data_IF_265101819193
#
_entry.id   IF_265101819193
#
_cell.length_a   1.000
_cell.length_b   1.000
_cell.length_c   1.000
_cell.angle_alpha   90.00
_cell.angle_beta   90.00
_cell.angle_gamma   90.00
#
_symmetry.space_group_name_H-M   'P 1'
#
loop_
_entity.id
_entity.type
_entity.pdbx_description
1 polymer ?
#
# COMPACT_ATOMS: atom_id res chain seq x y z
N UNK A 1 -8.08 28.83 -2.92
CA UNK A 1 -9.22 27.77 -3.26
C UNK A 1 -8.85 27.18 -2.47
N UNK A 2 -9.34 26.21 -1.94
CA UNK A 2 -9.38 25.32 -0.36
C UNK A 2 -9.53 23.96 -1.69
N UNK A 3 -8.60 23.53 -1.52
CA UNK A 3 -8.09 22.29 -1.97
C UNK A 3 -8.68 21.01 -1.06
N UNK A 4 -10.08 19.95 -1.39
CA UNK A 4 -10.39 19.06 -0.52
C UNK A 4 -9.51 17.81 -1.08
N UNK A 5 -8.79 17.52 0.50
CA UNK A 5 -7.96 16.36 0.42
C UNK A 5 -7.43 16.27 2.06
N UNK A 6 -7.08 15.20 2.31
CA UNK A 6 -6.04 14.57 3.29
C UNK A 6 -4.95 14.59 3.15
N UNK A 7 -3.98 14.74 4.34
CA UNK A 7 -2.30 14.53 4.72
C UNK A 7 -2.42 13.33 5.99
N UNK A 8 -1.65 12.70 5.32
CA UNK A 8 -1.02 11.85 6.92
C UNK A 8 0.20 12.13 7.41
N UNK A 9 0.52 12.33 8.12
CA UNK A 9 1.86 12.72 8.75
C UNK A 9 2.73 11.34 8.69
N UNK A 10 4.42 11.45 8.84
CA UNK A 10 5.17 10.43 9.48
C UNK A 10 4.63 9.77 10.90
N UNK A 11 4.40 10.29 11.95
CA UNK A 11 3.78 9.35 12.61
C UNK A 11 2.57 8.66 12.69
N UNK A 12 1.85 8.89 12.18
CA UNK A 12 0.27 8.15 11.97
C UNK A 12 1.01 6.96 11.20
N UNK A 13 1.85 7.20 10.26
CA UNK A 13 2.33 5.94 8.95
C UNK A 13 2.95 5.18 10.17
N UNK A 14 3.64 5.49 11.00
CA UNK A 14 5.12 4.66 11.87
C UNK A 14 3.65 3.59 12.43
N UNK A 15 2.73 4.60 12.90
CA UNK A 15 1.71 3.57 14.38
C UNK A 15 0.68 2.90 13.88
N UNK A 16 0.13 2.82 12.91
CA UNK A 16 -0.59 2.01 11.69
C UNK A 16 0.61 1.10 11.60
N UNK A 17 -0.36 -0.70 11.74
CA UNK A 17 0.22 -1.59 10.96
C UNK A 17 0.08 -1.92 9.67
N UNK A 18 0.95 -1.82 8.91
CA UNK A 18 0.56 -2.12 7.46
C UNK A 18 1.09 -3.69 7.12
N UNK A 19 0.55 -4.23 6.35
CA UNK A 19 1.28 -5.89 5.37
C UNK A 19 1.77 -5.69 4.73
N UNK A 20 2.01 -4.69 3.43
CA UNK A 20 3.06 -4.43 2.56
C UNK A 20 4.10 -3.32 2.97
N UNK A 21 3.99 -2.67 4.48
CA UNK A 21 4.58 -1.35 4.39
C UNK A 21 4.82 -0.65 2.86
N UNK A 22 3.94 -0.23 2.16
CA UNK A 22 3.92 0.53 1.04
C UNK A 22 3.12 1.84 1.61
N UNK A 23 3.51 2.79 1.29
CA UNK A 23 2.82 4.23 1.34
C UNK A 23 1.64 4.18 1.20
N UNK A 24 0.86 3.64 0.10
CA UNK A 24 -0.33 3.09 -0.76
C UNK A 24 -1.04 2.59 0.42
N UNK A 25 -0.66 1.49 1.06
CA UNK A 25 -1.33 0.75 1.86
C UNK A 25 -2.60 2.13 3.03
N UNK A 26 -1.47 3.04 2.97
CA UNK A 26 -1.91 3.61 4.05
C UNK A 26 -3.24 5.09 3.22
N UNK A 27 -2.85 4.84 2.55
CA UNK A 27 -4.16 5.60 1.83
C UNK A 27 -5.80 5.13 1.70
N UNK A 28 -6.11 4.49 2.34
CA UNK A 28 -7.15 3.63 2.67
C UNK A 28 -8.27 4.00 4.16
N UNK A 29 -6.75 4.72 4.64
CA UNK A 29 -7.23 5.47 5.72
C UNK A 29 -7.63 6.39 5.36
N UNK A 30 -7.95 7.62 4.20
CA UNK A 30 -8.33 8.57 3.74
C UNK A 30 -9.92 8.02 3.26
N UNK A 31 -10.89 9.35 3.76
CA UNK A 31 -12.28 9.22 3.35
C UNK A 31 -12.59 9.35 1.85
N UNK A 32 -13.41 8.50 1.24
CA UNK A 32 -13.22 8.70 -0.37
C UNK A 32 -12.12 7.57 -1.07
N UNK A 33 -11.66 6.77 -0.05
CA UNK A 33 -10.76 6.08 -1.13
C UNK A 33 -10.86 4.63 -0.48
N UNK A 34 -11.31 3.24 -1.60
CA UNK A 34 -11.23 2.19 -1.51
C UNK A 34 -10.19 1.69 -2.24
N UNK A 35 -9.06 0.88 -1.37
CA UNK A 35 -8.37 -0.33 -1.50
C UNK A 35 -8.88 -1.59 -1.94
N UNK A 36 -8.67 -1.80 -2.97
CA UNK A 36 -8.76 -3.48 -3.15
C UNK A 36 -7.51 -3.74 -3.26
N UNK A 37 -7.35 -4.69 -1.68
CA UNK A 37 -6.10 -5.44 -1.37
C UNK A 37 -6.35 -6.82 -2.91
N UNK A 38 -5.86 -6.62 -3.62
CA UNK A 38 -5.84 -7.41 -4.50
C UNK A 38 -4.17 -7.23 -4.64
N UNK A 39 -3.26 -7.88 -4.36
CA UNK A 39 -2.13 -8.39 -4.49
C UNK A 39 -1.96 -8.67 -5.81
N UNK A 40 -1.59 -8.01 -7.02
CA UNK A 40 -1.50 -8.39 -8.11
C UNK A 40 0.02 -9.04 -8.26
N UNK A 41 -0.08 -9.73 -8.99
CA UNK A 41 0.81 -10.72 -8.92
C UNK A 41 2.43 -9.90 -9.28
N UNK A 42 2.21 -8.32 -9.30
CA UNK A 42 3.41 -7.37 -8.33
C UNK A 42 3.48 -6.74 -7.99
N UNK A 43 2.37 -7.04 -6.60
CA UNK A 43 1.58 -6.53 -5.40
C UNK A 43 1.66 -4.89 -5.14
N UNK A 44 1.15 -4.29 -6.33
CA UNK A 44 0.36 -2.88 -6.39
C UNK A 44 -0.77 -3.17 -5.67
N UNK A 45 -0.99 -1.95 -4.48
CA UNK A 45 -2.30 -1.61 -4.23
C UNK A 45 -3.18 -1.14 -5.23
N UNK A 46 -4.48 -1.84 -5.58
CA UNK A 46 -5.03 -1.25 -6.37
C UNK A 46 -6.03 -0.17 -5.58
N UNK A 47 -5.79 1.31 -6.20
CA UNK A 47 -6.22 2.13 -5.05
C UNK A 47 -7.28 3.13 -5.68
N UNK A 48 -8.55 3.22 -5.38
CA UNK A 48 -9.95 3.50 -6.18
C UNK A 48 -10.01 4.83 -5.39
N UNK A 49 -10.06 6.08 -5.75
CA UNK A 49 -10.13 7.13 -5.65
C UNK A 49 -11.80 7.78 -5.85
N UNK A 50 -12.85 8.13 -4.93
CA UNK A 50 -13.89 8.62 -5.15
C UNK A 50 -14.77 7.41 -6.34
N UNK A 51 -14.25 6.35 -6.35
CA UNK A 51 -15.06 5.20 -7.08
C UNK A 51 -14.94 5.30 -8.78
N UNK A 52 -13.40 6.20 -8.58
CA UNK A 52 -12.86 6.23 -10.22
C UNK A 52 -11.72 4.71 -10.38
N UNK A 53 -11.86 4.61 -11.49
CA UNK A 53 -10.60 3.70 -12.03
C UNK A 53 -9.42 4.02 -11.44
N UNK A 54 -8.89 3.07 -10.81
CA UNK A 54 -7.25 2.85 -10.40
C UNK A 54 -6.41 3.85 -11.58
N UNK A 55 -6.73 3.97 -12.62
CA UNK A 55 -6.00 4.71 -13.35
C UNK A 55 -6.37 6.01 -13.82
N UNK A 56 -7.00 6.40 -12.94
CA UNK A 56 -7.19 7.49 -12.76
C UNK A 56 -7.04 8.72 -12.00
N UNK A 57 -6.32 7.71 -11.09
CA UNK A 57 -5.48 8.80 -10.28
C UNK A 57 -3.91 9.21 -10.37
N UNK A 58 -3.56 9.71 -10.14
CA UNK A 58 -2.16 10.45 -10.68
C UNK A 58 -1.32 10.42 -9.38
N UNK A 59 -0.28 9.47 -9.45
CA UNK A 59 0.54 9.59 -8.12
C UNK A 59 1.67 10.43 -8.48
N UNK A 60 2.31 11.28 -7.58
CA UNK A 60 3.63 11.80 -7.94
C UNK A 60 4.74 11.42 -6.58
N UNK A 61 5.93 11.46 -6.77
CA UNK A 61 7.12 11.54 -5.74
C UNK A 61 7.87 12.57 -6.07
N UNK A 62 8.01 13.05 -4.82
CA UNK A 62 8.94 14.44 -5.07
C UNK A 62 8.80 15.50 -6.24
N UNK A 63 7.18 15.44 -6.74
CA UNK A 63 6.56 16.49 -7.88
C UNK A 63 7.11 15.81 -8.91
N UNK A 64 7.61 14.40 -9.06
CA UNK A 64 7.39 13.91 -10.39
C UNK A 64 6.78 12.71 -10.81
N UNK A 65 6.17 12.22 -11.80
CA UNK A 65 5.32 11.75 -12.41
C UNK A 65 5.59 10.34 -12.14
N UNK A 66 5.06 9.69 -11.03
CA UNK A 66 5.06 7.91 -10.68
C UNK A 66 4.10 6.94 -10.77
N UNK A 67 3.56 7.12 -11.58
CA UNK A 67 2.48 6.22 -12.46
C UNK A 67 3.12 4.93 -13.29
N UNK A 68 2.40 4.09 -13.03
CA UNK A 68 2.57 2.57 -13.54
C UNK A 68 1.91 2.88 -14.63
N UNK A 69 2.53 2.87 -15.25
CA UNK A 69 1.28 2.92 -16.84
C UNK A 69 1.51 1.55 -17.77
N UNK A 70 2.44 0.59 -17.21
CA UNK A 70 3.11 -0.49 -18.42
C UNK A 70 1.87 -1.51 -17.70
N UNK A 71 1.39 -1.53 -16.42
CA UNK A 71 0.23 -2.90 -16.12
C UNK A 71 -1.05 -2.47 -16.33
N UNK A 72 -1.44 -2.64 -17.71
CA UNK A 72 -2.21 -2.55 -18.55
C UNK A 72 -3.74 -2.28 -17.77
N UNK A 73 -3.66 -1.32 -17.51
CA UNK A 73 -4.46 -0.69 -16.48
C UNK A 73 -5.19 -0.78 -14.36
N UNK A 74 -4.27 -1.73 -14.43
CA UNK A 74 -3.97 -1.55 -12.59
C UNK A 74 -3.40 -0.53 -12.66
N UNK A 75 -3.38 0.77 -13.18
CA UNK A 75 -2.74 1.83 -12.36
C UNK A 75 -1.82 2.16 -11.11
N UNK A 76 -1.28 2.26 -10.66
CA UNK A 76 -0.75 3.01 -9.25
C UNK A 76 1.00 3.68 -9.40
N UNK A 77 1.19 3.00 -8.29
CA UNK A 77 3.08 4.09 -7.98
C UNK A 77 3.29 2.75 -8.38
N UNK A 78 4.83 3.19 -9.15
CA UNK A 78 5.66 3.12 -10.10
C UNK A 78 6.63 2.45 -9.26
N UNK A 79 6.74 3.50 -8.67
CA UNK A 79 8.37 3.17 -7.20
C UNK A 79 7.71 3.15 -6.33
N UNK A 80 7.87 1.76 -5.68
CA UNK A 80 7.33 1.52 -4.12
C UNK A 80 8.26 1.94 -3.19
N UNK A 81 8.00 3.06 -2.58
CA UNK A 81 8.65 4.08 -1.72
C UNK A 81 8.33 3.38 -0.40
N UNK A 82 9.51 2.99 0.30
CA UNK A 82 8.79 2.46 1.63
C UNK A 82 8.43 3.56 2.72
N UNK A 83 7.89 3.27 3.39
CA UNK A 83 7.39 4.31 4.20
C UNK A 83 8.26 4.89 5.12
N UNK A 84 9.36 4.25 5.65
CA UNK A 84 10.27 4.86 6.53
C UNK A 84 11.67 5.73 5.17
N UNK A 85 11.56 5.93 4.04
CA UNK A 85 11.36 7.03 3.00
C UNK A 85 10.59 8.23 2.89
N UNK A 86 9.24 8.03 3.09
CA UNK A 86 8.34 9.16 3.00
C UNK A 86 7.94 9.92 4.36
N UNK A 87 8.35 11.23 4.05
CA UNK A 87 7.91 12.08 4.90
C UNK A 87 6.50 12.73 5.63
N UNK A 88 5.74 12.76 4.33
CA UNK A 88 4.26 12.53 4.30
C UNK A 88 3.95 12.58 2.84
N UNK A 89 2.71 11.87 2.77
CA UNK A 89 1.61 11.96 1.44
C UNK A 89 0.93 13.05 2.00
N UNK A 90 0.16 13.36 0.63
CA UNK A 90 -1.05 13.94 0.38
C UNK A 90 -1.89 13.31 -0.26
N UNK A 91 -3.64 13.45 -0.27
CA UNK A 91 -4.53 13.17 -1.48
C UNK A 91 -4.90 14.33 -1.86
N UNK A 92 -5.56 14.52 -2.76
CA UNK A 92 -6.55 15.67 -3.46
C UNK A 92 -7.04 14.94 -4.31
N UNK A 93 -8.43 15.29 -3.80
CA UNK A 93 -9.76 14.65 -4.72
C UNK A 93 -10.30 15.33 -5.34
N UNK A 94 -10.79 16.55 -5.49
CA UNK A 94 -10.96 18.07 -6.06
C UNK A 94 -10.38 19.27 -5.48
N UNK A 95 -10.88 20.01 -6.20
CA UNK A 95 -10.16 21.24 -6.79
C UNK A 95 -8.71 21.60 -6.70
N UNK A 96 -7.87 20.74 -7.22
CA UNK A 96 -6.63 20.59 -7.19
C UNK A 96 -6.30 21.32 -8.54
N UNK A 97 -5.25 22.19 -8.38
CA UNK A 97 -4.66 23.09 -9.30
C UNK A 97 -4.15 22.25 -10.52
N UNK A 98 -4.37 22.97 -11.81
CA UNK A 98 -3.91 22.18 -12.89
C UNK A 98 -2.44 22.18 -13.37
N UNK A 99 -1.76 21.95 -12.65
CA UNK A 99 -0.42 21.53 -12.72
C UNK A 99 -0.13 19.85 -12.13
N UNK A 100 -1.45 19.53 -11.50
CA UNK A 100 -1.52 18.07 -11.18
C UNK A 100 -2.54 17.68 -12.62
N UNK A 101 -2.37 17.85 -13.70
CA UNK A 101 -3.30 17.73 -14.31
C UNK A 101 -3.28 16.12 -14.92
N UNK A 102 -3.78 15.59 -15.46
CA UNK A 102 -4.02 14.37 -16.35
C UNK A 102 -4.79 12.76 -15.18
N UNK A 103 -5.62 13.77 -14.40
CA UNK A 103 -6.49 12.93 -13.20
C UNK A 103 -7.79 13.13 -13.16
N UNK A 104 -9.00 12.36 -13.33
CA UNK A 104 -9.90 12.28 -13.36
C UNK A 104 -10.74 12.14 -11.81
N UNK A 105 -9.75 11.23 -11.13
CA UNK A 105 -10.12 10.40 -9.85
C UNK A 105 -9.42 11.13 -8.64
N UNK A 106 -8.01 11.59 -8.46
CA UNK A 106 -7.30 12.22 -7.55
C UNK A 106 -5.84 12.22 -7.42
N UNK A 107 -5.08 13.29 -6.80
CA UNK A 107 -3.95 12.90 -6.95
C UNK A 107 -3.45 12.38 -5.55
N UNK A 108 -2.11 11.60 -5.33
CA UNK A 108 -1.66 11.22 -4.57
C UNK A 108 -0.42 11.71 -4.64
N UNK A 109 0.32 12.24 -3.58
CA UNK A 109 1.53 13.36 -3.87
C UNK A 109 1.77 12.74 -2.28
N UNK A 110 3.25 11.80 -2.64
CA UNK A 110 3.95 11.37 -1.86
C UNK A 110 5.44 12.14 -1.72
N UNK A 111 6.52 12.75 -0.65
CA UNK A 111 7.54 13.92 -0.36
C UNK A 111 8.26 12.79 0.69
N UNK A 112 9.63 12.68 -0.26
CA UNK A 112 10.34 11.89 0.43
C UNK A 112 10.90 12.56 1.40
N UNK A 113 11.55 11.97 2.52
CA UNK A 113 12.22 12.22 3.79
C UNK A 113 13.89 13.29 3.23
N UNK A 114 13.79 14.72 3.35
CA UNK A 114 15.34 14.81 3.30
C UNK A 114 16.71 15.01 4.72
N UNK A 115 17.47 15.12 4.11
CA UNK A 115 18.60 15.27 5.17
C UNK A 115 18.36 16.49 5.80
N UNK A 116 19.01 16.35 6.73
CA UNK A 116 18.98 17.63 7.63
C UNK A 116 20.99 18.21 7.81
N UNK A 117 21.66 18.88 8.44
CA UNK A 117 22.99 19.32 8.64
C UNK A 117 23.08 18.79 9.70
N UNK A 118 22.90 17.49 10.75
CA UNK A 118 22.53 16.87 11.93
C UNK A 118 22.70 15.67 11.43
N UNK A 119 23.51 14.86 11.40
CA UNK A 119 23.65 13.21 10.99
C UNK A 119 22.92 12.58 11.10
N UNK A 120 21.70 11.79 11.02
CA UNK A 120 20.53 11.18 11.49
C UNK A 120 20.60 9.84 11.02
N UNK A 121 19.89 8.89 11.32
CA UNK A 121 20.10 7.58 10.31
C UNK A 121 18.94 6.56 10.91
N UNK A 122 18.10 6.17 10.45
CA UNK A 122 17.56 4.85 10.68
C UNK A 122 17.54 3.26 9.65
N UNK A 123 17.66 2.22 11.06
CA UNK A 123 17.45 0.73 10.76
C UNK A 123 16.83 0.13 10.79
N UNK A 124 15.99 -0.57 10.00
CA UNK A 124 15.07 -1.46 10.25
C UNK A 124 14.75 -2.59 9.41
N UNK A 125 14.57 -3.37 10.31
CA UNK A 125 13.82 -5.13 10.02
C UNK A 125 12.75 -5.73 10.76
N UNK A 126 12.21 -6.21 9.50
CA UNK A 126 10.50 -6.73 9.06
C UNK A 126 10.48 -8.43 8.89
N UNK A 127 9.80 -8.76 9.46
CA UNK A 127 9.93 -10.29 9.40
C UNK A 127 8.67 -10.97 9.50
N UNK A 128 7.85 -11.26 8.44
CA UNK A 128 6.43 -11.75 8.28
C UNK A 128 6.71 -13.38 7.94
N UNK A 129 6.13 -13.79 9.24
CA UNK A 129 6.44 -15.64 8.88
C UNK A 129 4.97 -16.00 8.94
N UNK A 130 4.46 -17.63 7.68
CA UNK A 130 3.42 -18.27 7.78
C UNK A 130 3.14 -18.26 9.68
N UNK A 131 4.25 -18.70 10.43
CA UNK A 131 3.40 -19.15 11.69
C UNK A 131 3.39 -17.66 12.44
N UNK A 132 3.51 -16.79 12.14
CA UNK A 132 2.54 -15.18 13.25
C UNK A 132 1.65 -14.84 12.19
N UNK A 133 1.05 -15.54 11.44
CA UNK A 133 -0.12 -15.01 10.81
C UNK A 133 -1.20 -15.98 11.50
N UNK A 134 -2.21 -15.83 12.19
CA UNK A 134 -3.53 -16.62 12.09
C UNK A 134 -4.30 -16.64 10.74
N UNK A 135 -5.03 -17.83 10.24
CA UNK A 135 -5.59 -18.32 9.85
C UNK A 135 -7.14 -17.69 9.33
N UNK A 136 -7.84 -17.03 8.47
CA UNK A 136 -9.39 -16.65 8.82
C UNK A 136 -9.96 -17.85 9.40
N UNK A 137 -10.56 -17.30 10.01
CA UNK A 137 -12.28 -18.20 10.71
C UNK A 137 -12.59 -19.43 9.84
N UNK A 138 -12.93 -18.30 9.14
CA UNK A 138 -13.97 -19.36 7.81
C UNK A 138 -12.75 -20.67 6.85
N UNK A 139 -11.83 -19.84 6.98
CA UNK A 139 -10.94 -20.82 6.08
C UNK A 139 -10.54 -22.21 7.06
N UNK A 140 -10.18 -21.96 7.76
CA UNK A 140 -9.72 -22.81 9.26
C UNK A 140 -10.86 -23.88 9.43
N UNK A 141 -11.77 -23.45 9.69
CA UNK A 141 -13.97 -23.90 9.91
C UNK A 141 -13.45 -24.99 8.41
N UNK A 142 -13.37 -24.64 7.18
CA UNK A 142 -13.52 -25.39 6.43
C UNK A 142 -12.03 -26.79 6.05
N UNK A 143 -11.15 -26.15 7.14
CA UNK A 143 -9.60 -27.02 6.58
C UNK A 143 -10.26 -28.03 7.50
N UNK A 144 -10.72 -27.78 8.84
CA UNK A 144 -11.06 -28.44 9.59
C UNK A 144 -11.86 -29.68 8.93
N UNK A 145 -13.48 -29.24 8.60
CA UNK A 145 -14.31 -30.53 8.53
C UNK A 145 -13.67 -30.65 6.86
N UNK A 146 -12.55 -29.86 6.17
CA UNK A 146 -12.24 -31.32 4.92
C UNK A 146 -11.18 -32.02 5.76
N UNK A 147 -10.33 -32.33 6.89
CA UNK A 147 -9.38 -33.01 7.25
C UNK A 147 -10.79 -34.07 7.87
N UNK A 148 -11.51 -33.96 8.56
CA UNK A 148 -12.60 -34.59 9.07
C UNK A 148 -13.53 -35.64 8.63
N UNK A 149 -13.46 -35.09 6.54
CA UNK A 149 -14.12 -35.97 5.71
C UNK A 149 -13.23 -36.88 4.95
N UNK A 150 -13.35 -38.12 4.74
CA UNK A 150 -12.29 -39.00 3.73
C UNK A 150 -12.76 -38.85 1.97
N UNK A 151 -11.11 -38.99 1.55
CA UNK A 151 -10.48 -38.55 1.41
C UNK A 151 -9.87 -37.38 1.25
N UNK A 152 -8.84 -37.15 2.13
CA UNK A 152 -8.64 -35.76 2.39
C UNK A 152 -7.50 -35.08 1.37
N UNK A 153 -7.70 -35.72 0.09
CA UNK A 153 -6.72 -35.46 -1.03
C UNK A 153 -6.68 -33.68 -1.83
N UNK A 154 -8.32 -33.20 -1.23
CA UNK A 154 -8.18 -31.90 -1.61
C UNK A 154 -8.11 -31.05 -1.01
N UNK A 155 -7.64 -30.89 0.45
CA UNK A 155 -7.09 -30.41 1.59
C UNK A 155 -6.44 -29.63 1.52
N UNK A 156 -5.47 -29.51 0.62
CA UNK A 156 -4.02 -28.74 0.64
C UNK A 156 -4.42 -27.60 0.23
N UNK A 157 -5.22 -27.82 -1.05
CA UNK A 157 -5.54 -26.22 -1.50
C UNK A 157 -6.30 -25.20 -0.54
N UNK A 158 -6.55 -25.53 0.79
CA UNK A 158 -7.64 -25.16 1.88
C UNK A 158 -5.94 -24.67 3.33
N UNK A 159 -5.26 -25.29 2.90
CA UNK A 159 -3.87 -25.13 4.24
C UNK A 159 -3.45 -23.71 3.66
N UNK A 160 -3.09 -23.28 4.98
CA UNK A 160 -2.98 -21.45 5.34
C UNK A 160 -1.05 -21.56 3.76
N UNK A 161 -1.62 -20.60 2.75
CA UNK A 161 -0.56 -20.50 2.33
C UNK A 161 0.90 -20.20 2.93
N UNK A 162 2.45 -20.63 2.24
CA UNK A 162 3.79 -20.69 2.70
C UNK A 162 4.02 -18.89 2.44
N UNK A 163 4.10 -18.29 3.27
CA UNK A 163 4.02 -17.21 2.64
C UNK A 163 5.46 -16.70 3.55
N UNK A 164 6.97 -16.03 3.28
CA UNK A 164 7.43 -15.71 4.48
C UNK A 164 8.03 -14.17 3.25
N UNK A 165 8.05 -12.97 3.96
CA UNK A 165 8.22 -11.80 3.58
C UNK A 165 9.21 -11.08 5.12
N UNK A 166 10.63 -10.79 4.13
CA UNK A 166 11.70 -10.20 4.98
C UNK A 166 11.97 -8.73 4.21
N UNK A 167 11.94 -7.63 5.20
CA UNK A 167 12.10 -6.20 4.59
C UNK A 167 13.25 -6.39 5.90
N UNK A 168 13.90 -5.40 4.88
CA UNK A 168 15.44 -4.47 5.85
C UNK A 168 15.81 -3.29 4.91
N UNK A 169 16.56 -2.72 5.93
CA UNK A 169 16.88 -1.49 5.07
C UNK A 169 17.36 -0.51 5.74
N UNK A 170 18.01 1.03 5.37
CA UNK A 170 17.84 2.13 6.10
C UNK A 170 18.16 2.94 5.35
N UNK A 171 18.07 4.13 6.23
CA UNK A 171 18.44 5.80 5.77
C UNK A 171 19.58 6.06 6.74
N UNK A 172 20.12 6.85 6.12
CA UNK A 172 21.26 8.09 6.78
C UNK A 172 20.70 9.61 5.57
N UNK A 173 20.87 10.65 6.75
CA UNK A 173 20.95 11.51 6.24
C UNK A 173 21.61 13.07 6.83
#
# INVERSE_FOLDING_TARGET
TKQLGGSVPTQELQDVPSLNRNFTSYLSLLPGITSTISVDSFGADSIRVNGQATQNANYTLDGAGNNDNFNNGNGGAQARTPVEAVQEFQLLTSNFDAEFGSTSGGVVNAVSKQGTNVPHGTLFFFDQNQSMTSMDYFAKANLDTCRAAPPAAGCALLEKPKAQQKQWGGNLG
#
